data_IF_809985576211
#
_entry.id   IF_809985576211
#
_cell.length_a   1.000
_cell.length_b   1.000
_cell.length_c   1.000
_cell.angle_alpha   90.00
_cell.angle_beta   90.00
_cell.angle_gamma   90.00
#
_symmetry.space_group_name_H-M   'P 1'
#
loop_
_entity.id
_entity.type
_entity.pdbx_description
1 polymer ?
2 non-polymer ?
3 non-polymer ?
4 non-polymer ?
5 non-polymer ?
6 non-polymer ?
7 non-polymer ?
8 water ?
#
# COMPACT_ATOMS: atom_id res chain seq x y z
N UNK A 15 -5.55 -23.97 -0.74
CA UNK A 15 -6.93 -23.84 -1.32
C UNK A 15 -6.97 -24.34 -2.77
N UNK A 16 -8.16 -24.49 -3.32
CA UNK A 16 -8.36 -24.94 -4.69
C UNK A 16 -8.43 -23.74 -5.63
N UNK A 17 -7.70 -23.81 -6.75
CA UNK A 17 -7.70 -22.75 -7.78
C UNK A 17 -7.44 -21.34 -7.21
N UNK A 18 -6.30 -21.16 -6.52
CA UNK A 18 -6.04 -19.83 -5.96
C UNK A 18 -5.88 -18.79 -7.06
N UNK A 19 -6.30 -17.56 -6.79
CA UNK A 19 -6.14 -16.43 -7.73
C UNK A 19 -5.15 -15.37 -7.29
N UNK A 20 -4.54 -15.54 -6.13
CA UNK A 20 -3.57 -14.57 -5.60
C UNK A 20 -2.34 -15.37 -5.25
N UNK A 21 -1.73 -15.91 -6.31
CA UNK A 21 -0.67 -16.85 -6.15
C UNK A 21 0.67 -16.37 -6.67
N UNK A 22 0.68 -15.86 -7.89
CA UNK A 22 1.94 -15.46 -8.51
C UNK A 22 1.89 -14.02 -8.98
N UNK A 23 3.07 -13.42 -9.08
CA UNK A 23 3.22 -12.08 -9.56
C UNK A 23 3.91 -12.09 -10.92
N UNK A 24 3.30 -11.40 -11.88
CA UNK A 24 3.82 -11.22 -13.21
C UNK A 24 4.13 -9.75 -13.48
N UNK A 25 5.00 -9.47 -14.45
CA UNK A 25 5.22 -8.10 -14.88
C UNK A 25 3.89 -7.53 -15.42
N UNK A 26 3.48 -6.38 -14.91
CA UNK A 26 2.25 -5.74 -15.34
C UNK A 26 2.21 -5.38 -16.83
N UNK A 27 3.37 -5.06 -17.38
CA UNK A 27 3.47 -4.63 -18.78
C UNK A 27 3.45 -5.76 -19.79
N UNK A 28 4.02 -6.91 -19.48
CA UNK A 28 4.17 -7.99 -20.46
C UNK A 28 3.78 -9.38 -19.99
N UNK A 29 3.59 -9.61 -18.69
CA UNK A 29 3.24 -10.91 -18.20
C UNK A 29 4.32 -11.88 -17.81
N UNK A 30 5.59 -11.48 -17.96
CA UNK A 30 6.71 -12.31 -17.50
C UNK A 30 6.50 -12.76 -16.05
N UNK A 31 6.72 -14.03 -15.79
CA UNK A 31 6.63 -14.53 -14.40
C UNK A 31 7.77 -13.96 -13.58
N UNK A 32 7.45 -13.37 -12.44
CA UNK A 32 8.47 -12.68 -11.61
C UNK A 32 8.60 -13.27 -10.19
N UNK A 33 7.52 -13.43 -9.44
CA UNK A 33 7.62 -13.96 -8.09
C UNK A 33 6.34 -14.61 -7.63
N UNK A 34 6.23 -14.91 -6.34
CA UNK A 34 5.12 -15.68 -5.79
C UNK A 34 4.80 -15.10 -4.44
N UNK A 35 3.52 -15.11 -4.07
CA UNK A 35 3.11 -14.68 -2.75
C UNK A 35 3.81 -15.48 -1.62
N UNK A 36 4.01 -16.77 -1.87
CA UNK A 36 4.72 -17.63 -0.93
C UNK A 36 6.11 -17.13 -0.59
N UNK A 37 6.69 -16.32 -1.48
CA UNK A 37 8.07 -15.84 -1.31
C UNK A 37 8.14 -14.44 -0.71
N UNK A 38 7.03 -13.89 -0.27
CA UNK A 38 7.08 -12.61 0.45
C UNK A 38 7.97 -12.72 1.70
N UNK A 39 8.71 -11.66 1.99
CA UNK A 39 9.73 -11.67 3.02
C UNK A 39 9.53 -10.47 3.95
N UNK A 40 9.16 -10.70 5.23
CA UNK A 40 8.95 -9.60 6.16
C UNK A 40 10.23 -8.98 6.73
N UNK A 41 10.87 -8.13 5.95
CA UNK A 41 12.06 -7.37 6.35
C UNK A 41 11.74 -6.32 7.40
N UNK A 42 12.43 -6.34 8.53
CA UNK A 42 12.09 -5.46 9.63
C UNK A 42 10.65 -5.59 10.11
N UNK A 43 10.07 -6.78 10.00
CA UNK A 43 8.70 -7.06 10.44
C UNK A 43 7.57 -6.81 9.46
N UNK A 44 7.86 -6.32 8.25
CA UNK A 44 6.80 -6.00 7.26
C UNK A 44 7.32 -6.33 5.89
N UNK A 45 6.55 -7.01 5.05
CA UNK A 45 6.97 -7.20 3.67
C UNK A 45 6.84 -5.90 2.86
N UNK A 46 5.98 -4.98 3.29
CA UNK A 46 5.79 -3.69 2.63
C UNK A 46 6.61 -2.59 3.25
N UNK A 47 7.33 -1.86 2.40
CA UNK A 47 8.16 -0.72 2.80
C UNK A 47 7.87 0.44 1.87
N UNK A 48 7.37 1.56 2.41
CA UNK A 48 7.10 2.74 1.61
C UNK A 48 8.27 3.68 1.71
N UNK A 49 8.87 4.01 0.57
CA UNK A 49 10.16 4.65 0.50
C UNK A 49 10.21 5.69 -0.61
N UNK A 50 11.17 6.61 -0.53
CA UNK A 50 11.39 7.53 -1.64
C UNK A 50 12.84 7.60 -2.05
N UNK A 51 13.07 7.83 -3.35
CA UNK A 51 14.42 7.99 -3.88
C UNK A 51 14.84 9.48 -3.92
N UNK A 52 16.09 9.75 -4.32
CA UNK A 52 16.56 11.15 -4.36
C UNK A 52 15.81 12.04 -5.35
N UNK A 53 15.15 11.44 -6.34
CA UNK A 53 14.31 12.17 -7.28
C UNK A 53 12.91 12.42 -6.73
N UNK A 54 12.65 12.00 -5.50
CA UNK A 54 11.38 12.24 -4.82
C UNK A 54 10.28 11.26 -5.17
N UNK A 55 10.60 10.22 -5.93
CA UNK A 55 9.59 9.25 -6.34
C UNK A 55 9.33 8.33 -5.14
N UNK A 56 8.05 8.12 -4.82
CA UNK A 56 7.62 7.23 -3.75
C UNK A 56 7.37 5.86 -4.38
N UNK A 57 7.79 4.81 -3.66
CA UNK A 57 7.57 3.42 -4.09
C UNK A 57 7.01 2.67 -2.90
N UNK A 58 6.02 1.84 -3.22
CA UNK A 58 5.53 0.87 -2.27
C UNK A 58 6.23 -0.44 -2.65
N UNK A 59 7.23 -0.79 -1.86
CA UNK A 59 8.16 -1.88 -2.20
C UNK A 59 7.73 -3.08 -1.37
N UNK A 60 7.57 -4.20 -2.07
CA UNK A 60 7.30 -5.48 -1.40
C UNK A 60 8.58 -6.27 -1.49
N UNK A 61 8.97 -6.84 -0.35
CA UNK A 61 10.21 -7.62 -0.28
C UNK A 61 9.89 -9.08 -0.51
N UNK A 62 10.72 -9.72 -1.35
CA UNK A 62 10.57 -11.13 -1.70
C UNK A 62 11.93 -11.80 -1.49
N UNK A 63 11.88 -13.04 -0.98
CA UNK A 63 13.12 -13.80 -0.81
C UNK A 63 13.75 -14.18 -2.14
N UNK A 64 12.93 -14.38 -3.15
CA UNK A 64 13.30 -14.94 -4.43
C UNK A 64 12.45 -14.24 -5.48
N UNK A 65 13.00 -14.18 -6.66
CA UNK A 65 12.30 -13.72 -7.87
C UNK A 65 13.01 -14.33 -9.05
N UNK A 66 12.34 -14.28 -10.19
CA UNK A 66 12.87 -14.80 -11.44
C UNK A 66 12.44 -13.87 -12.55
N UNK A 67 12.94 -14.08 -13.75
CA UNK A 67 12.44 -13.32 -14.89
C UNK A 67 12.93 -11.89 -14.99
N UNK A 68 13.86 -11.51 -14.12
CA UNK A 68 14.40 -10.16 -14.09
C UNK A 68 15.74 -10.16 -14.77
N UNK A 69 16.26 -8.96 -15.03
CA UNK A 69 17.61 -8.75 -15.49
C UNK A 69 18.19 -7.70 -14.56
N UNK A 70 19.28 -8.06 -13.87
CA UNK A 70 19.88 -7.17 -12.89
C UNK A 70 21.00 -6.42 -13.59
N UNK A 71 20.97 -5.09 -13.50
CA UNK A 71 21.76 -4.19 -14.31
C UNK A 71 22.87 -3.53 -13.50
N UNK A 72 24.10 -3.63 -14.00
CA UNK A 72 25.24 -3.00 -13.34
C UNK A 72 25.75 -3.70 -12.09
N UNK A 73 26.64 -3.01 -11.40
CA UNK A 73 27.25 -3.48 -10.17
C UNK A 73 26.50 -2.88 -8.96
N UNK A 74 26.59 -3.53 -7.79
CA UNK A 74 25.86 -3.05 -6.65
C UNK A 74 26.32 -1.70 -6.13
N UNK A 75 25.41 -0.94 -5.54
CA UNK A 75 25.73 0.32 -4.90
C UNK A 75 25.10 0.38 -3.53
N UNK A 76 25.80 0.90 -2.53
CA UNK A 76 25.19 1.18 -1.22
C UNK A 76 24.54 2.53 -1.07
N UNK A 77 24.70 3.39 -2.08
CA UNK A 77 24.22 4.78 -2.03
C UNK A 77 22.72 4.82 -1.85
N UNK A 78 22.27 5.59 -0.87
CA UNK A 78 20.83 5.81 -0.61
C UNK A 78 20.05 4.52 -0.33
N UNK A 79 20.70 3.43 0.08
CA UNK A 79 20.00 2.19 0.24
C UNK A 79 18.94 2.32 1.34
N UNK A 80 17.74 1.84 1.04
CA UNK A 80 16.64 1.83 1.97
C UNK A 80 16.74 0.73 3.04
N UNK A 81 17.69 -0.18 2.90
CA UNK A 81 17.80 -1.33 3.78
C UNK A 81 19.23 -1.38 4.28
N UNK A 82 19.35 -1.15 5.59
CA UNK A 82 20.66 -1.05 6.22
C UNK A 82 21.47 -2.31 5.99
N UNK A 83 22.71 -2.11 5.53
CA UNK A 83 23.64 -3.20 5.28
C UNK A 83 23.58 -3.82 3.91
N UNK A 84 22.63 -3.38 3.07
CA UNK A 84 22.48 -3.94 1.72
C UNK A 84 22.83 -2.95 0.64
N UNK A 85 23.41 -3.49 -0.42
CA UNK A 85 23.75 -2.76 -1.63
C UNK A 85 22.73 -3.21 -2.65
N UNK A 86 22.42 -2.34 -3.59
CA UNK A 86 21.31 -2.63 -4.57
C UNK A 86 21.79 -2.59 -6.00
N UNK A 87 21.07 -3.33 -6.83
CA UNK A 87 21.19 -3.28 -8.27
C UNK A 87 19.78 -3.14 -8.81
N UNK A 88 19.65 -2.37 -9.86
CA UNK A 88 18.35 -2.19 -10.53
C UNK A 88 17.93 -3.52 -11.14
N UNK A 89 16.65 -3.84 -10.94
CA UNK A 89 16.06 -5.06 -11.50
C UNK A 89 15.02 -4.66 -12.54
N UNK A 90 15.27 -5.04 -13.79
CA UNK A 90 14.31 -4.80 -14.87
C UNK A 90 13.60 -6.11 -15.15
N UNK A 91 12.39 -6.01 -15.67
CA UNK A 91 11.77 -7.17 -16.30
C UNK A 91 12.71 -7.67 -17.41
N UNK A 92 13.06 -8.95 -17.36
CA UNK A 92 13.96 -9.55 -18.32
C UNK A 92 13.37 -9.65 -19.70
N UNK A 93 12.06 -9.59 -19.79
CA UNK A 93 11.36 -9.72 -21.05
C UNK A 93 11.18 -8.34 -21.72
N UNK A 94 10.56 -7.39 -21.01
CA UNK A 94 10.20 -6.10 -21.61
C UNK A 94 11.02 -4.88 -21.17
N UNK A 95 11.85 -5.04 -20.14
CA UNK A 95 12.69 -3.96 -19.66
C UNK A 95 12.06 -3.01 -18.67
N UNK A 96 10.80 -3.24 -18.29
CA UNK A 96 10.11 -2.41 -17.28
C UNK A 96 10.93 -2.43 -15.98
N UNK A 97 11.08 -1.27 -15.34
CA UNK A 97 11.78 -1.26 -14.06
C UNK A 97 10.87 -1.80 -12.98
N UNK A 98 11.16 -2.99 -12.45
CA UNK A 98 10.31 -3.64 -11.46
C UNK A 98 10.76 -3.49 -10.02
N UNK A 99 12.01 -3.13 -9.80
CA UNK A 99 12.53 -2.94 -8.47
C UNK A 99 14.01 -3.05 -8.39
N UNK A 100 14.49 -3.70 -7.33
CA UNK A 100 15.92 -3.77 -7.02
C UNK A 100 16.22 -5.12 -6.43
N UNK A 101 17.46 -5.58 -6.67
CA UNK A 101 17.99 -6.72 -5.96
C UNK A 101 18.96 -6.19 -4.91
N UNK A 102 18.85 -6.74 -3.71
CA UNK A 102 19.69 -6.33 -2.57
C UNK A 102 20.63 -7.45 -2.23
N UNK A 103 21.88 -7.10 -1.96
CA UNK A 103 22.90 -8.06 -1.58
C UNK A 103 23.89 -7.46 -0.60
N UNK A 104 24.75 -8.32 -0.10
CA UNK A 104 25.85 -7.88 0.74
C UNK A 104 25.52 -7.71 2.21
N UNK A 105 24.32 -8.09 2.61
CA UNK A 105 23.85 -7.87 3.97
C UNK A 105 23.83 -9.15 4.78
N UNK A 106 22.95 -9.21 5.79
CA UNK A 106 22.93 -10.34 6.72
C UNK A 106 21.50 -10.75 7.06
N UNK A 107 21.25 -12.05 7.02
CA UNK A 107 19.97 -12.63 7.47
C UNK A 107 18.72 -11.91 6.93
N UNK A 108 18.49 -11.94 5.60
CA UNK A 108 19.26 -12.71 4.63
C UNK A 108 20.40 -11.91 4.00
N UNK A 109 21.30 -12.60 3.34
CA UNK A 109 22.34 -11.93 2.58
C UNK A 109 21.78 -11.14 1.41
N UNK A 110 20.72 -11.68 0.80
CA UNK A 110 20.11 -11.14 -0.39
C UNK A 110 18.59 -11.21 -0.35
N UNK A 111 17.96 -10.28 -1.08
CA UNK A 111 16.51 -10.34 -1.30
C UNK A 111 16.15 -9.38 -2.45
N UNK A 112 14.89 -9.39 -2.85
CA UNK A 112 14.38 -8.48 -3.88
C UNK A 112 13.38 -7.52 -3.28
N UNK A 113 13.46 -6.25 -3.67
CA UNK A 113 12.42 -5.26 -3.35
C UNK A 113 11.75 -4.86 -4.64
N UNK A 114 10.49 -5.28 -4.80
CA UNK A 114 9.78 -5.06 -6.05
C UNK A 114 8.67 -4.05 -5.84
N UNK A 115 8.40 -3.28 -6.88
CA UNK A 115 7.42 -2.20 -6.82
C UNK A 115 6.02 -2.81 -7.06
N UNK A 116 5.19 -2.77 -6.04
CA UNK A 116 3.93 -3.51 -6.01
C UNK A 116 3.04 -3.21 -7.21
N UNK A 117 2.89 -1.92 -7.52
CA UNK A 117 1.98 -1.47 -8.58
C UNK A 117 2.52 -1.73 -9.98
N UNK A 118 3.74 -2.25 -10.10
CA UNK A 118 4.32 -2.66 -11.39
C UNK A 118 4.19 -4.14 -11.64
N UNK A 119 3.54 -4.86 -10.72
CA UNK A 119 3.28 -6.30 -10.85
C UNK A 119 1.78 -6.53 -10.95
N UNK A 120 1.40 -7.64 -11.58
CA UNK A 120 0.02 -8.11 -11.59
C UNK A 120 -0.05 -9.45 -10.88
N UNK A 121 -0.97 -9.60 -9.96
CA UNK A 121 -1.11 -10.81 -9.16
C UNK A 121 -2.21 -11.69 -9.71
N UNK A 122 -2.00 -13.00 -9.70
CA UNK A 122 -2.97 -13.89 -10.33
C UNK A 122 -2.69 -15.34 -10.03
N UNK A 123 -3.51 -16.20 -10.67
CA UNK A 123 -3.42 -17.62 -10.36
C UNK A 123 -2.14 -18.27 -10.82
N UNK A 124 -1.79 -19.35 -10.15
CA UNK A 124 -0.61 -20.13 -10.47
C UNK A 124 -0.60 -20.75 -11.89
N UNK B 15 -18.67 15.46 7.04
CA UNK B 15 -19.49 15.70 8.28
C UNK B 15 -20.99 15.67 8.00
N UNK B 16 -21.48 16.56 7.15
CA UNK B 16 -22.93 16.69 6.91
C UNK B 16 -23.44 15.87 5.74
N UNK B 17 -22.54 15.41 4.87
CA UNK B 17 -22.96 14.77 3.62
C UNK B 17 -21.90 13.81 3.09
N UNK B 18 -22.23 13.03 2.04
CA UNK B 18 -21.19 12.19 1.44
C UNK B 18 -20.06 13.03 0.86
N UNK B 19 -18.85 12.50 0.90
CA UNK B 19 -17.69 13.09 0.21
C UNK B 19 -18.08 13.60 -1.18
N UNK B 20 -17.41 14.65 -1.64
CA UNK B 20 -17.82 15.31 -2.87
C UNK B 20 -17.56 14.54 -4.13
N UNK B 21 -16.86 13.39 -4.11
CA UNK B 21 -16.64 12.68 -5.33
C UNK B 21 -17.30 11.30 -5.49
N UNK B 22 -17.77 11.11 -6.73
CA UNK B 22 -18.41 9.86 -7.11
C UNK B 22 -17.71 9.28 -8.34
N UNK B 23 -17.92 8.00 -8.55
CA UNK B 23 -17.45 7.30 -9.73
C UNK B 23 -18.64 6.93 -10.59
N UNK B 24 -18.61 7.37 -11.84
CA UNK B 24 -19.65 7.10 -12.80
C UNK B 24 -19.14 6.14 -13.85
N UNK B 25 -20.06 5.42 -14.50
CA UNK B 25 -19.69 4.61 -15.65
C UNK B 25 -19.14 5.53 -16.72
N UNK B 26 -17.93 5.21 -17.21
CA UNK B 26 -17.27 6.05 -18.21
C UNK B 26 -18.04 6.10 -19.53
N UNK B 27 -18.77 5.03 -19.83
CA UNK B 27 -19.50 4.92 -21.10
C UNK B 27 -20.83 5.63 -21.13
N UNK B 28 -21.59 5.64 -20.03
CA UNK B 28 -22.93 6.28 -20.04
C UNK B 28 -23.22 7.28 -18.93
N UNK B 29 -22.36 7.36 -17.93
CA UNK B 29 -22.54 8.35 -16.89
C UNK B 29 -23.29 7.94 -15.65
N UNK B 30 -23.80 6.70 -15.64
CA UNK B 30 -24.61 6.26 -14.50
C UNK B 30 -23.71 6.30 -13.25
N UNK B 31 -24.19 6.82 -12.13
CA UNK B 31 -23.52 6.70 -10.87
C UNK B 31 -23.36 5.22 -10.47
N UNK B 32 -22.12 4.86 -10.16
CA UNK B 32 -21.77 3.49 -9.75
C UNK B 32 -21.29 3.38 -8.30
N UNK B 33 -20.31 4.19 -7.91
CA UNK B 33 -19.80 4.13 -6.53
C UNK B 33 -19.25 5.47 -6.08
N UNK B 34 -18.62 5.48 -4.93
CA UNK B 34 -18.30 6.76 -4.24
C UNK B 34 -16.92 6.61 -3.63
N UNK B 35 -16.15 7.68 -3.63
CA UNK B 35 -14.87 7.68 -2.96
C UNK B 35 -14.96 7.27 -1.47
N UNK B 36 -16.04 7.68 -0.82
CA UNK B 36 -16.28 7.33 0.59
C UNK B 36 -16.29 5.80 0.79
N UNK B 37 -16.59 5.05 -0.27
CA UNK B 37 -16.74 3.60 -0.18
C UNK B 37 -15.50 2.84 -0.59
N UNK B 38 -14.39 3.54 -0.88
CA UNK B 38 -13.15 2.84 -1.15
C UNK B 38 -12.76 1.94 0.01
N UNK B 39 -12.25 0.77 -0.31
CA UNK B 39 -12.09 -0.32 0.67
C UNK B 39 -10.67 -0.87 0.50
N UNK B 40 -9.79 -0.66 1.50
CA UNK B 40 -8.41 -1.18 1.37
C UNK B 40 -8.29 -2.68 1.70
N UNK B 41 -8.67 -3.52 0.74
CA UNK B 41 -8.54 -4.98 0.87
C UNK B 41 -7.10 -5.42 0.83
N UNK B 42 -6.69 -6.21 1.82
CA UNK B 42 -5.29 -6.59 1.93
C UNK B 42 -4.33 -5.41 2.02
N UNK B 43 -4.78 -4.28 2.58
CA UNK B 43 -3.96 -3.09 2.75
C UNK B 43 -3.90 -2.08 1.61
N UNK B 44 -4.61 -2.33 0.50
CA UNK B 44 -4.57 -1.42 -0.66
C UNK B 44 -5.93 -1.40 -1.30
N UNK B 45 -6.48 -0.23 -1.65
CA UNK B 45 -7.71 -0.28 -2.45
C UNK B 45 -7.44 -0.64 -3.92
N UNK B 46 -6.21 -0.45 -4.39
CA UNK B 46 -5.82 -0.83 -5.75
C UNK B 46 -5.20 -2.20 -5.82
N UNK B 47 -5.69 -3.03 -6.75
CA UNK B 47 -5.15 -4.37 -6.97
C UNK B 47 -4.96 -4.53 -8.47
N UNK B 48 -3.73 -4.74 -8.93
CA UNK B 48 -3.44 -5.09 -10.32
C UNK B 48 -3.35 -6.62 -10.37
N UNK B 49 -4.18 -7.21 -11.21
CA UNK B 49 -4.44 -8.65 -11.20
C UNK B 49 -4.54 -9.19 -12.62
N UNK B 50 -4.41 -10.49 -12.75
CA UNK B 50 -4.63 -11.14 -14.04
C UNK B 50 -5.49 -12.38 -13.86
N UNK B 51 -6.27 -12.69 -14.88
CA UNK B 51 -7.16 -13.87 -14.85
C UNK B 51 -6.47 -15.06 -15.54
N UNK B 52 -7.11 -16.25 -15.53
CA UNK B 52 -6.51 -17.41 -16.18
C UNK B 52 -6.29 -17.27 -17.69
N UNK B 53 -7.04 -16.38 -18.33
CA UNK B 53 -6.86 -16.09 -19.74
C UNK B 53 -5.73 -15.10 -19.99
N UNK B 54 -5.09 -14.63 -18.93
CA UNK B 54 -3.96 -13.69 -19.02
C UNK B 54 -4.36 -12.25 -19.23
N UNK B 55 -5.64 -11.93 -19.06
CA UNK B 55 -6.08 -10.52 -19.13
C UNK B 55 -5.71 -9.82 -17.81
N UNK B 56 -5.09 -8.66 -17.93
CA UNK B 56 -4.66 -7.86 -16.78
C UNK B 56 -5.66 -6.78 -16.52
N UNK B 57 -6.00 -6.56 -15.25
CA UNK B 57 -6.94 -5.51 -14.83
C UNK B 57 -6.40 -4.74 -13.67
N UNK B 58 -6.70 -3.46 -13.59
CA UNK B 58 -6.39 -2.65 -12.42
C UNK B 58 -7.69 -2.36 -11.73
N UNK B 59 -7.91 -3.03 -10.61
CA UNK B 59 -9.16 -3.04 -9.87
C UNK B 59 -9.06 -2.15 -8.64
N UNK B 60 -10.09 -1.37 -8.37
CA UNK B 60 -10.24 -0.62 -7.14
C UNK B 60 -11.37 -1.27 -6.33
N UNK B 61 -11.15 -1.49 -5.04
CA UNK B 61 -12.14 -2.13 -4.20
C UNK B 61 -13.04 -1.08 -3.55
N UNK B 62 -14.35 -1.36 -3.59
CA UNK B 62 -15.38 -0.52 -2.99
C UNK B 62 -16.29 -1.36 -2.15
N UNK B 63 -16.73 -0.84 -1.01
CA UNK B 63 -17.62 -1.60 -0.12
C UNK B 63 -19.00 -1.82 -0.70
N UNK B 64 -19.47 -0.85 -1.43
CA UNK B 64 -20.81 -0.86 -2.02
C UNK B 64 -20.71 -0.29 -3.41
N UNK B 65 -21.74 -0.57 -4.21
CA UNK B 65 -21.94 0.08 -5.49
C UNK B 65 -23.42 0.09 -5.81
N UNK B 66 -23.77 0.79 -6.85
CA UNK B 66 -25.15 0.82 -7.34
C UNK B 66 -25.12 0.89 -8.84
N UNK B 67 -26.26 0.60 -9.43
CA UNK B 67 -26.41 0.75 -10.86
C UNK B 67 -25.80 -0.34 -11.70
N UNK B 68 -25.33 -1.42 -11.08
CA UNK B 68 -24.72 -2.52 -11.82
C UNK B 68 -25.75 -3.63 -12.02
N UNK B 69 -25.42 -4.59 -12.87
CA UNK B 69 -26.19 -5.83 -13.02
C UNK B 69 -25.19 -6.95 -12.91
N UNK B 70 -25.37 -7.83 -11.95
CA UNK B 70 -24.50 -8.94 -11.70
C UNK B 70 -24.99 -10.14 -12.48
N UNK B 71 -24.09 -10.77 -13.23
CA UNK B 71 -24.41 -11.77 -14.24
C UNK B 71 -23.95 -13.14 -13.79
N UNK B 72 -24.85 -14.13 -13.87
CA UNK B 72 -24.52 -15.51 -13.58
C UNK B 72 -24.48 -15.82 -12.11
N UNK B 73 -24.02 -17.05 -11.80
CA UNK B 73 -23.89 -17.50 -10.42
C UNK B 73 -22.47 -17.24 -9.92
N UNK B 74 -22.31 -17.09 -8.60
CA UNK B 74 -20.96 -16.84 -8.08
C UNK B 74 -20.00 -18.01 -8.32
N UNK B 75 -18.72 -17.68 -8.51
CA UNK B 75 -17.70 -18.67 -8.72
C UNK B 75 -16.57 -18.41 -7.77
N UNK B 76 -16.04 -19.51 -7.19
CA UNK B 76 -14.83 -19.44 -6.40
C UNK B 76 -13.55 -19.59 -7.19
N UNK B 77 -13.67 -19.99 -8.45
CA UNK B 77 -12.51 -20.31 -9.30
C UNK B 77 -11.60 -19.12 -9.47
N UNK B 78 -10.32 -19.26 -9.07
CA UNK B 78 -9.30 -18.24 -9.32
C UNK B 78 -9.62 -16.87 -8.78
N UNK B 79 -10.35 -16.88 -7.66
CA UNK B 79 -10.70 -15.63 -7.03
C UNK B 79 -9.47 -14.84 -6.64
N UNK B 80 -9.47 -13.54 -6.95
CA UNK B 80 -8.37 -12.68 -6.54
C UNK B 80 -8.35 -12.34 -5.04
N UNK B 81 -9.45 -12.67 -4.35
CA UNK B 81 -9.59 -12.35 -2.94
C UNK B 81 -9.97 -13.62 -2.23
N UNK B 82 -9.01 -14.16 -1.48
CA UNK B 82 -9.17 -15.46 -0.83
C UNK B 82 -10.40 -15.46 0.09
N UNK B 83 -11.24 -16.47 -0.04
CA UNK B 83 -12.43 -16.61 0.77
C UNK B 83 -13.68 -16.02 0.16
N UNK B 84 -13.55 -15.37 -1.01
CA UNK B 84 -14.69 -14.78 -1.70
C UNK B 84 -14.96 -15.47 -3.03
N UNK B 85 -16.22 -15.51 -3.41
CA UNK B 85 -16.69 -15.93 -4.71
C UNK B 85 -17.00 -14.64 -5.49
N UNK B 86 -16.90 -14.70 -6.81
CA UNK B 86 -17.14 -13.53 -7.65
C UNK B 86 -18.24 -13.72 -8.69
N UNK B 87 -18.84 -12.59 -9.06
CA UNK B 87 -19.77 -12.52 -10.17
C UNK B 87 -19.38 -11.32 -10.99
N UNK B 88 -19.51 -11.45 -12.29
CA UNK B 88 -19.25 -10.36 -13.22
C UNK B 88 -20.27 -9.24 -13.03
N UNK B 89 -19.79 -8.01 -12.99
CA UNK B 89 -20.63 -6.80 -12.87
C UNK B 89 -20.61 -5.98 -14.12
N UNK B 90 -21.78 -5.78 -14.73
CA UNK B 90 -21.94 -4.88 -15.85
C UNK B 90 -22.61 -3.61 -15.39
N UNK B 91 -22.37 -2.50 -16.07
CA UNK B 91 -23.25 -1.36 -15.89
C UNK B 91 -24.68 -1.77 -16.24
N UNK B 92 -25.62 -1.53 -15.34
CA UNK B 92 -27.01 -1.90 -15.54
C UNK B 92 -27.70 -1.08 -16.63
N UNK B 93 -27.15 0.09 -16.92
CA UNK B 93 -27.73 1.01 -17.87
C UNK B 93 -27.21 0.78 -19.28
N UNK B 94 -25.91 0.65 -19.46
CA UNK B 94 -25.33 0.48 -20.80
C UNK B 94 -24.65 -0.85 -21.10
N UNK B 95 -24.45 -1.69 -20.09
CA UNK B 95 -23.82 -3.00 -20.29
C UNK B 95 -22.31 -3.07 -20.27
N UNK B 96 -21.64 -1.93 -20.05
CA UNK B 96 -20.18 -1.88 -19.96
C UNK B 96 -19.68 -2.82 -18.85
N UNK B 97 -18.63 -3.59 -19.09
CA UNK B 97 -18.10 -4.45 -18.03
C UNK B 97 -17.32 -3.59 -17.05
N UNK B 98 -17.84 -3.41 -15.84
CA UNK B 98 -17.23 -2.52 -14.86
C UNK B 98 -16.44 -3.23 -13.78
N UNK B 99 -16.59 -4.51 -13.59
CA UNK B 99 -15.77 -5.26 -12.62
C UNK B 99 -16.46 -6.54 -12.17
N UNK B 100 -16.39 -6.74 -10.85
CA UNK B 100 -16.90 -7.94 -10.22
C UNK B 100 -17.46 -7.62 -8.86
N UNK B 101 -18.43 -8.43 -8.43
CA UNK B 101 -18.91 -8.42 -7.06
C UNK B 101 -18.38 -9.65 -6.35
N UNK B 102 -17.96 -9.46 -5.10
CA UNK B 102 -17.40 -10.51 -4.27
C UNK B 102 -18.32 -10.76 -3.12
N UNK B 103 -18.50 -12.04 -2.79
CA UNK B 103 -19.40 -12.45 -1.70
C UNK B 103 -18.90 -13.72 -1.04
N UNK B 104 -19.57 -14.05 0.05
CA UNK B 104 -19.32 -15.32 0.75
C UNK B 104 -18.15 -15.30 1.69
N UNK B 105 -17.60 -14.12 1.94
CA UNK B 105 -16.50 -13.95 2.88
C UNK B 105 -16.98 -13.43 4.23
N UNK B 106 -16.04 -12.84 4.95
CA UNK B 106 -16.29 -12.25 6.28
C UNK B 106 -15.54 -10.95 6.40
N UNK B 107 -16.19 -9.95 6.98
CA UNK B 107 -15.59 -8.67 7.32
C UNK B 107 -14.76 -8.05 6.16
N UNK B 108 -15.41 -7.66 5.06
CA UNK B 108 -16.87 -7.67 4.88
C UNK B 108 -17.37 -8.95 4.26
N UNK B 109 -18.67 -9.19 4.32
CA UNK B 109 -19.23 -10.36 3.64
C UNK B 109 -19.18 -10.18 2.13
N UNK B 110 -19.37 -8.93 1.69
CA UNK B 110 -19.42 -8.58 0.27
C UNK B 110 -18.71 -7.25 -0.01
N UNK B 111 -18.24 -7.11 -1.25
CA UNK B 111 -17.63 -5.88 -1.74
C UNK B 111 -17.50 -5.99 -3.27
N UNK B 112 -17.08 -4.89 -3.91
CA UNK B 112 -16.88 -4.83 -5.34
C UNK B 112 -15.43 -4.59 -5.66
N UNK B 113 -14.98 -5.18 -6.75
CA UNK B 113 -13.71 -4.79 -7.38
C UNK B 113 -14.04 -4.24 -8.74
N UNK B 114 -13.86 -2.94 -8.89
CA UNK B 114 -14.26 -2.25 -10.10
C UNK B 114 -13.04 -1.82 -10.89
N UNK B 115 -13.16 -1.87 -12.21
CA UNK B 115 -12.05 -1.54 -13.11
C UNK B 115 -11.90 -0.05 -13.21
N UNK B 116 -10.80 0.47 -12.66
CA UNK B 116 -10.61 1.93 -12.52
C UNK B 116 -10.75 2.65 -13.85
N UNK B 117 -10.17 2.11 -14.91
CA UNK B 117 -10.18 2.71 -16.25
C UNK B 117 -11.53 2.80 -16.91
N UNK B 118 -12.50 2.05 -16.36
CA UNK B 118 -13.88 2.04 -16.89
C UNK B 118 -14.82 2.95 -16.12
N UNK B 119 -14.27 3.68 -15.14
CA UNK B 119 -15.03 4.63 -14.33
C UNK B 119 -14.50 6.04 -14.59
N UNK B 120 -15.33 7.03 -14.32
CA UNK B 120 -14.93 8.43 -14.37
C UNK B 120 -15.22 9.03 -13.03
N UNK B 121 -14.24 9.66 -12.39
CA UNK B 121 -14.44 10.29 -11.09
C UNK B 121 -14.78 11.77 -11.26
N UNK B 122 -15.72 12.25 -10.46
CA UNK B 122 -16.21 13.61 -10.63
C UNK B 122 -17.06 14.04 -9.46
N UNK B 123 -17.46 15.31 -9.43
CA UNK B 123 -18.25 15.79 -8.31
C UNK B 123 -19.66 15.20 -8.27
N UNK B 124 -20.21 15.14 -7.07
CA UNK B 124 -21.51 14.58 -6.85
C UNK B 124 -22.55 15.66 -7.19
N UNK C 19 19.88 6.20 3.22
CA UNK C 19 18.62 6.60 2.54
C UNK C 19 17.36 6.53 3.40
N UNK C 20 17.52 6.57 4.72
CA UNK C 20 16.40 6.60 5.66
C UNK C 20 16.57 7.85 6.52
N UNK C 21 16.56 8.99 5.86
CA UNK C 21 17.05 10.24 6.40
C UNK C 21 16.03 11.35 6.54
N UNK C 22 15.11 11.43 5.62
CA UNK C 22 13.95 12.35 5.72
C UNK C 22 12.66 11.52 5.65
N UNK C 23 11.67 11.97 6.42
CA UNK C 23 10.42 11.23 6.59
C UNK C 23 9.31 12.10 6.06
N UNK C 24 8.46 11.50 5.20
CA UNK C 24 7.45 12.26 4.40
C UNK C 24 6.09 11.57 4.53
N UNK C 25 4.99 12.31 4.36
CA UNK C 25 3.69 11.69 4.27
C UNK C 25 3.62 10.71 3.09
N UNK C 26 3.23 9.47 3.37
CA UNK C 26 3.09 8.42 2.35
C UNK C 26 2.10 8.77 1.25
N UNK C 27 1.06 9.52 1.59
CA UNK C 27 -0.07 9.75 0.68
C UNK C 27 0.20 10.90 -0.28
N UNK C 28 0.92 11.94 0.17
CA UNK C 28 1.18 13.09 -0.70
C UNK C 28 2.63 13.57 -0.77
N UNK C 29 3.50 13.08 0.10
CA UNK C 29 4.90 13.47 0.09
C UNK C 29 5.33 14.66 0.91
N UNK C 30 4.39 15.29 1.61
CA UNK C 30 4.72 16.40 2.52
C UNK C 30 5.88 16.04 3.44
N UNK C 31 6.86 16.92 3.52
CA UNK C 31 8.02 16.70 4.38
C UNK C 31 7.55 16.86 5.81
N UNK C 32 7.87 15.89 6.66
CA UNK C 32 7.43 15.91 8.08
C UNK C 32 8.59 15.98 9.07
N UNK C 33 9.58 15.10 8.95
CA UNK C 33 10.68 15.13 9.91
C UNK C 33 11.96 14.51 9.33
N UNK C 34 13.00 14.49 10.19
CA UNK C 34 14.29 13.95 9.77
C UNK C 34 14.94 13.17 10.87
N UNK C 35 15.82 12.29 10.42
CA UNK C 35 16.57 11.39 11.28
C UNK C 35 17.36 12.13 12.34
N UNK C 36 17.88 13.32 12.06
CA UNK C 36 18.59 14.11 13.12
C UNK C 36 17.71 14.34 14.35
N UNK C 37 16.39 14.36 14.15
CA UNK C 37 15.45 14.64 15.24
C UNK C 37 14.83 13.40 15.85
N UNK C 38 15.25 12.22 15.40
CA UNK C 38 14.60 10.99 15.78
C UNK C 38 15.08 10.77 17.19
N UNK C 39 14.23 10.14 18.00
CA UNK C 39 14.59 9.78 19.36
C UNK C 39 14.66 8.24 19.56
N UNK C 40 15.88 7.70 19.72
CA UNK C 40 15.99 6.23 19.93
C UNK C 40 15.69 5.82 21.38
N UNK C 41 15.16 4.63 21.64
CA UNK C 41 15.16 4.08 23.00
C UNK C 41 16.10 2.91 22.88
N UNK C 42 17.24 3.02 23.57
CA UNK C 42 18.29 1.98 23.51
C UNK C 42 18.74 1.75 22.05
N UNK C 43 18.57 0.52 21.58
CA UNK C 43 18.96 0.14 20.22
C UNK C 43 17.88 0.23 19.14
N UNK C 44 16.74 0.84 19.42
CA UNK C 44 15.69 0.95 18.41
C UNK C 44 15.07 2.37 18.32
N UNK C 45 15.14 2.92 17.12
CA UNK C 45 14.43 4.19 16.87
C UNK C 45 12.92 3.93 16.71
N UNK C 46 12.53 2.72 16.33
CA UNK C 46 11.12 2.36 16.10
C UNK C 46 10.58 1.67 17.34
N UNK C 47 9.39 2.09 17.78
CA UNK C 47 8.73 1.49 18.96
C UNK C 47 7.36 0.93 18.58
N UNK C 48 7.24 -0.37 18.87
CA UNK C 48 6.19 -1.21 18.34
C UNK C 48 5.08 -1.29 19.38
N UNK C 49 3.88 -0.92 18.95
CA UNK C 49 2.75 -0.70 19.86
C UNK C 49 1.47 -1.26 19.25
N UNK C 50 0.42 -1.39 20.07
CA UNK C 50 -0.88 -1.73 19.52
C UNK C 50 -1.96 -0.77 20.02
N UNK C 51 -2.92 -0.47 19.17
CA UNK C 51 -4.10 0.30 19.60
C UNK C 51 -5.08 -0.57 20.40
N UNK C 52 -6.18 0.00 20.90
CA UNK C 52 -7.12 -0.81 21.69
C UNK C 52 -7.76 -1.98 20.93
N UNK C 53 -7.81 -1.89 19.60
CA UNK C 53 -8.29 -2.97 18.77
C UNK C 53 -7.24 -4.04 18.51
N UNK C 54 -6.03 -3.86 19.05
CA UNK C 54 -4.95 -4.82 18.89
C UNK C 54 -4.19 -4.74 17.56
N UNK C 55 -4.45 -3.69 16.78
CA UNK C 55 -3.71 -3.48 15.53
C UNK C 55 -2.31 -2.94 15.87
N UNK C 56 -1.28 -3.52 15.26
CA UNK C 56 0.11 -3.22 15.55
C UNK C 56 0.64 -2.09 14.66
N UNK C 57 1.40 -1.18 15.26
CA UNK C 57 2.03 -0.07 14.54
C UNK C 57 3.49 0.03 14.95
N UNK C 58 4.31 0.50 14.02
CA UNK C 58 5.65 0.94 14.29
C UNK C 58 5.64 2.45 14.37
N UNK C 59 5.88 2.97 15.56
CA UNK C 59 5.91 4.41 15.81
C UNK C 59 7.35 4.90 15.84
N UNK C 60 7.62 5.99 15.12
CA UNK C 60 8.89 6.69 15.23
C UNK C 60 8.69 7.98 16.01
N UNK C 61 9.48 8.18 17.05
CA UNK C 61 9.43 9.41 17.84
C UNK C 61 10.43 10.42 17.35
N UNK C 62 9.98 11.67 17.19
CA UNK C 62 10.83 12.78 16.73
C UNK C 62 10.67 13.95 17.68
N UNK C 63 11.76 14.62 17.99
CA UNK C 63 11.70 15.81 18.84
C UNK C 63 11.00 17.00 18.17
N UNK C 64 11.16 17.09 16.86
CA UNK C 64 10.62 18.19 16.08
C UNK C 64 9.98 17.66 14.82
N UNK C 65 8.97 18.38 14.32
CA UNK C 65 8.40 18.03 13.00
C UNK C 65 7.89 19.29 12.36
N UNK C 66 7.56 19.16 11.08
CA UNK C 66 6.93 20.27 10.36
C UNK C 66 5.83 19.70 9.48
N UNK C 67 5.03 20.61 8.95
CA UNK C 67 4.08 20.22 7.93
C UNK C 67 2.85 19.46 8.40
N UNK C 68 2.65 19.41 9.72
CA UNK C 68 1.47 18.78 10.28
C UNK C 68 0.43 19.85 10.61
N UNK C 69 -0.77 19.40 10.94
CA UNK C 69 -1.78 20.20 11.61
C UNK C 69 -2.20 19.43 12.85
N UNK C 70 -2.05 20.04 14.03
CA UNK C 70 -2.42 19.38 15.28
C UNK C 70 -3.85 19.77 15.62
N UNK C 71 -4.73 18.79 15.84
CA UNK C 71 -6.18 19.05 15.97
C UNK C 71 -6.67 18.76 17.37
N UNK C 72 -7.46 19.65 17.95
CA UNK C 72 -8.23 19.33 19.16
C UNK C 72 -7.43 19.38 20.45
N UNK C 73 -8.03 18.88 21.53
CA UNK C 73 -7.46 18.99 22.86
C UNK C 73 -6.73 17.70 23.24
N UNK C 74 -5.74 17.79 24.14
CA UNK C 74 -4.97 16.59 24.47
C UNK C 74 -5.79 15.53 25.21
N UNK C 75 -5.42 14.27 25.01
CA UNK C 75 -6.06 13.16 25.70
C UNK C 75 -4.99 12.25 26.26
N UNK C 76 -5.20 11.75 27.48
CA UNK C 76 -4.36 10.72 28.06
C UNK C 76 -4.78 9.28 27.72
N UNK C 77 -5.93 9.12 27.09
CA UNK C 77 -6.54 7.80 26.85
C UNK C 77 -5.63 6.90 26.03
N UNK C 78 -5.32 5.71 26.54
CA UNK C 78 -4.54 4.71 25.82
C UNK C 78 -3.16 5.19 25.38
N UNK C 79 -2.60 6.20 26.03
CA UNK C 79 -1.33 6.74 25.58
C UNK C 79 -0.26 5.66 25.66
N UNK C 80 0.51 5.53 24.58
CA UNK C 80 1.61 4.57 24.56
C UNK C 80 2.84 5.02 25.34
N UNK C 81 2.83 6.26 25.81
CA UNK C 81 3.99 6.84 26.49
C UNK C 81 3.49 7.38 27.82
N UNK C 82 3.84 6.69 28.90
CA UNK C 82 3.34 7.02 30.22
C UNK C 82 3.69 8.45 30.60
N UNK C 83 2.69 9.18 31.07
CA UNK C 83 2.86 10.57 31.46
C UNK C 83 2.68 11.59 30.36
N UNK C 84 2.38 11.14 29.14
CA UNK C 84 2.09 12.04 28.03
C UNK C 84 0.65 11.95 27.58
N UNK C 85 0.12 13.13 27.23
CA UNK C 85 -1.18 13.25 26.60
C UNK C 85 -0.88 13.46 25.11
N UNK C 86 -1.81 13.05 24.26
CA UNK C 86 -1.62 13.18 22.80
C UNK C 86 -2.70 13.99 22.13
N UNK C 87 -2.33 14.56 21.00
CA UNK C 87 -3.22 15.28 20.10
C UNK C 87 -2.96 14.74 18.72
N UNK C 88 -4.01 14.58 17.94
CA UNK C 88 -3.93 14.03 16.60
C UNK C 88 -3.11 14.96 15.71
N UNK C 89 -2.19 14.35 14.94
CA UNK C 89 -1.37 15.08 13.97
C UNK C 89 -1.77 14.62 12.57
N UNK C 90 -2.30 15.56 11.77
CA UNK C 90 -2.63 15.29 10.39
C UNK C 90 -1.58 15.89 9.51
N UNK C 91 -1.42 15.30 8.34
CA UNK C 91 -0.65 15.96 7.30
C UNK C 91 -1.31 17.30 6.98
N UNK C 92 -0.53 18.37 7.02
CA UNK C 92 -1.05 19.68 6.66
C UNK C 92 -1.40 19.84 5.19
N UNK C 93 -0.86 18.98 4.35
CA UNK C 93 -1.05 19.09 2.91
C UNK C 93 -2.26 18.30 2.43
N UNK C 94 -2.40 17.06 2.84
CA UNK C 94 -3.52 16.21 2.36
C UNK C 94 -4.50 15.77 3.44
N UNK C 95 -4.20 16.00 4.71
CA UNK C 95 -5.12 15.62 5.79
C UNK C 95 -4.97 14.20 6.33
N UNK C 96 -4.06 13.40 5.78
CA UNK C 96 -3.82 12.03 6.25
C UNK C 96 -3.44 12.03 7.73
N UNK C 97 -3.99 11.09 8.48
CA UNK C 97 -3.62 10.99 9.89
C UNK C 97 -2.25 10.33 9.98
N UNK C 98 -1.22 11.08 10.41
CA UNK C 98 0.15 10.54 10.44
C UNK C 98 0.66 10.11 11.82
N UNK C 99 -0.02 10.58 12.86
CA UNK C 99 0.40 10.26 14.20
C UNK C 99 -0.14 11.21 15.21
N UNK C 100 0.69 11.51 16.22
CA UNK C 100 0.26 12.30 17.36
C UNK C 100 1.37 13.21 17.81
N UNK C 101 0.98 14.32 18.43
CA UNK C 101 1.90 15.15 19.20
C UNK C 101 1.67 14.82 20.67
N UNK C 102 2.76 14.66 21.40
CA UNK C 102 2.72 14.25 22.81
C UNK C 102 3.22 15.40 23.65
N UNK C 103 2.55 15.61 24.79
CA UNK C 103 2.89 16.71 25.67
C UNK C 103 2.57 16.35 27.10
N UNK C 104 3.01 17.24 27.99
CA UNK C 104 2.68 17.14 29.40
C UNK C 104 3.58 16.21 30.19
N UNK C 105 4.65 15.71 29.56
CA UNK C 105 5.61 14.84 30.23
C UNK C 105 6.87 15.58 30.66
N UNK C 106 7.93 14.82 30.82
CA UNK C 106 9.24 15.32 31.26
C UNK C 106 10.35 14.64 30.47
N UNK C 107 11.34 15.43 30.05
CA UNK C 107 12.55 14.92 29.40
C UNK C 107 12.27 13.90 28.27
N UNK C 108 11.64 14.32 27.17
CA UNK C 108 11.27 15.71 26.89
C UNK C 108 9.86 16.05 27.35
N UNK C 109 9.54 17.33 27.42
CA UNK C 109 8.17 17.71 27.72
C UNK C 109 7.22 17.35 26.60
N UNK C 110 7.73 17.46 25.36
CA UNK C 110 6.94 17.20 24.15
C UNK C 110 7.74 16.46 23.08
N UNK C 111 7.02 15.74 22.22
CA UNK C 111 7.61 15.09 21.06
C UNK C 111 6.49 14.67 20.11
N UNK C 112 6.86 14.19 18.94
CA UNK C 112 5.90 13.68 17.95
C UNK C 112 6.10 12.19 17.77
N UNK C 113 5.01 11.44 17.79
CA UNK C 113 5.05 10.00 17.58
C UNK C 113 4.29 9.69 16.32
N UNK C 114 5.03 9.33 15.27
CA UNK C 114 4.44 9.22 13.95
C UNK C 114 4.44 7.76 13.53
N UNK C 115 3.38 7.39 12.82
CA UNK C 115 3.12 5.99 12.50
C UNK C 115 3.94 5.60 11.28
N UNK C 116 4.86 4.66 11.47
CA UNK C 116 5.75 4.18 10.40
C UNK C 116 5.06 3.87 9.08
N UNK C 117 3.93 3.15 9.11
CA UNK C 117 3.32 2.75 7.83
C UNK C 117 2.55 3.88 7.13
N UNK C 118 2.46 5.04 7.78
CA UNK C 118 1.89 6.25 7.16
C UNK C 118 2.95 7.19 6.59
N UNK C 119 4.22 6.81 6.69
CA UNK C 119 5.34 7.61 6.25
C UNK C 119 6.10 6.93 5.12
N UNK C 120 6.82 7.73 4.34
CA UNK C 120 7.83 7.25 3.41
C UNK C 120 9.17 7.80 3.87
N UNK C 121 10.17 6.92 3.94
CA UNK C 121 11.53 7.35 4.31
C UNK C 121 12.36 7.45 3.04
N UNK C 122 13.24 8.44 2.97
CA UNK C 122 14.20 8.50 1.87
C UNK C 122 15.38 9.39 2.19
N UNK C 123 16.29 9.56 1.23
CA UNK C 123 17.53 10.25 1.50
C UNK C 123 17.37 11.74 1.75
N UNK C 124 18.38 12.32 2.42
CA UNK C 124 18.44 13.77 2.65
C UNK C 124 18.49 14.54 1.34
N UNK C 125 18.17 15.82 1.43
CA UNK C 125 18.12 16.69 0.27
C UNK C 125 19.50 16.86 -0.39
#
# INVERSE_FOLDING_TARGET
>A
AMPLDAGGQNSTQMVLAPGASIFRCRQCGQTISRRDWLLPMGGDHEHVVFNPAGMIFRVWCFSLAQGLRLIGAPSGEFSWFKGYDWTIALCGQCGSHLGWHYEGGSQPQTFFGLIKDRLAEGPAD
>B
AMPLDAGGQNSTQMVLAPGASIFRCRQCGQTISRRDWLLPMGGDHEHVVFNPAGMIFRVWCFSLAQGLRLIGAPSGEFSWFKGYDWTIALCGQCGSHLGWHYEGGSQPQTFFGLIKDRLAEGPAD
>C
AMPLDAGGQNSTQMVLAPGASIFRCRQCGQTISRRDWLLPMGGDHEHVVFNPAGMIFRVWCFSLAQGLRLIGAPSGEFSWFKGYDWTIALCGQCGSHLGWHYEGGSQPQTFFGLIKDRLAEGPAD
#
